data_IF_376624188568
#
_entry.id   IF_376624188568
#
_cell.length_a   1.000
_cell.length_b   1.000
_cell.length_c   1.000
_cell.angle_alpha   90.00
_cell.angle_beta   90.00
_cell.angle_gamma   90.00
#
_symmetry.space_group_name_H-M   'P 1'
#
loop_
_entity.id
_entity.type
_entity.pdbx_description
1 polymer ?
#
# COMPACT_ATOMS: atom_id res chain seq x y z
N UNK A 1 -2.07 48.75 -13.02
CA UNK A 1 -2.73 47.44 -13.65
C UNK A 1 -2.05 46.70 -13.68
N UNK A 2 -1.47 46.00 -12.85
CA UNK A 2 -0.54 44.73 -12.78
C UNK A 2 -0.09 44.07 -11.25
N UNK A 3 -1.18 44.13 -10.43
CA UNK A 3 -1.22 43.76 -8.94
C UNK A 3 -2.38 42.80 -8.87
N UNK A 4 -4.07 42.97 -9.37
CA UNK A 4 -4.68 42.18 -9.50
C UNK A 4 -4.84 41.06 -10.08
N UNK A 5 -3.54 40.75 -10.67
CA UNK A 5 -4.06 39.75 -11.33
C UNK A 5 -3.31 38.14 -10.51
N UNK A 6 -3.02 38.29 -9.14
CA UNK A 6 -2.13 37.26 -8.51
C UNK A 6 -3.15 36.75 -7.49
N UNK A 7 -4.17 37.19 -7.36
CA UNK A 7 -4.82 37.45 -5.94
C UNK A 7 -6.59 36.35 -6.26
N UNK A 8 -6.65 35.95 -7.75
CA UNK A 8 -7.94 35.48 -7.78
C UNK A 8 -7.63 33.65 -8.01
N UNK A 9 -6.36 33.25 -7.81
CA UNK A 9 -6.35 32.08 -7.49
C UNK A 9 -6.75 30.89 -6.57
N UNK A 10 -6.99 31.78 -5.24
CA UNK A 10 -6.93 31.31 -3.98
C UNK A 10 -8.47 30.83 -2.83
N UNK A 11 -9.72 31.75 -4.35
CA UNK A 11 -11.02 31.57 -3.65
C UNK A 11 -11.89 30.57 -4.29
N UNK A 12 -11.32 29.83 -4.37
CA UNK A 12 -12.19 28.33 -5.46
C UNK A 12 -12.14 27.43 -4.97
N UNK A 13 -11.79 27.19 -3.23
CA UNK A 13 -11.21 25.69 -3.09
C UNK A 13 -12.24 25.56 -1.31
N UNK A 14 -13.21 26.65 -1.29
CA UNK A 14 -14.55 26.17 -0.20
C UNK A 14 -15.65 25.36 -0.51
N UNK A 15 -15.50 24.84 -1.72
CA UNK A 15 -16.70 24.30 -2.08
C UNK A 15 -17.27 22.66 -0.86
N UNK A 16 -17.99 23.51 -0.27
CA UNK A 16 -19.11 22.61 0.50
C UNK A 16 -18.89 21.12 0.88
N UNK A 17 -18.44 20.79 1.98
CA UNK A 17 -18.50 19.37 1.73
C UNK A 17 -19.69 18.93 3.05
N UNK A 18 -20.61 18.19 2.70
CA UNK A 18 -21.95 17.76 2.71
C UNK A 18 -22.32 18.32 4.73
N UNK A 19 -23.72 18.85 4.76
CA UNK A 19 -24.22 18.45 6.21
C UNK A 19 -24.53 16.79 6.29
N UNK A 20 -23.87 16.21 7.52
CA UNK A 20 -24.54 14.89 7.70
C UNK A 20 -25.41 15.02 8.92
N UNK A 21 -26.86 15.36 8.58
CA UNK A 21 -27.72 14.50 9.28
C UNK A 21 -27.84 13.54 10.13
N UNK A 22 -27.08 13.18 11.46
CA UNK A 22 -27.35 12.01 11.95
C UNK A 22 -28.89 11.93 12.41
N UNK A 23 -29.66 11.14 12.04
CA UNK A 23 -30.96 11.20 12.69
C UNK A 23 -30.69 10.00 14.16
N UNK A 24 -31.30 10.31 14.99
CA UNK A 24 -31.26 10.16 16.77
C UNK A 24 -31.57 8.79 16.55
N UNK A 25 -30.31 8.29 17.23
CA UNK A 25 -30.08 6.37 18.14
C UNK A 25 -28.91 6.71 19.28
N UNK A 26 -29.56 6.23 20.40
CA UNK A 26 -28.89 6.45 21.88
C UNK A 26 -27.39 6.61 21.80
N UNK A 27 -26.90 7.50 22.44
CA UNK A 27 -25.53 7.54 23.00
C UNK A 27 -24.86 6.52 24.00
N UNK A 28 -24.51 5.54 23.72
CA UNK A 28 -23.91 4.34 24.66
C UNK A 28 -22.56 5.46 25.11
N UNK A 29 -22.50 5.52 26.27
CA UNK A 29 -21.30 6.31 26.90
C UNK A 29 -19.77 6.15 26.26
N UNK A 30 -18.69 6.77 25.95
CA UNK A 30 -17.61 7.25 25.72
C UNK A 30 -17.06 6.13 24.88
N UNK A 31 -17.55 5.10 24.32
CA UNK A 31 -17.24 3.63 23.68
C UNK A 31 -17.13 3.88 21.99
N UNK A 32 -16.12 4.77 21.68
CA UNK A 32 -16.16 5.06 19.93
C UNK A 32 -15.55 3.29 19.49
N UNK A 33 -16.33 2.42 18.33
CA UNK A 33 -16.35 1.16 18.05
C UNK A 33 -14.97 1.90 17.72
N UNK A 34 -13.72 0.88 17.90
CA UNK A 34 -12.70 1.27 17.29
C UNK A 34 -12.91 0.65 15.79
N UNK A 35 -12.95 1.24 14.73
CA UNK A 35 -12.82 0.90 13.55
C UNK A 35 -12.37 -0.86 13.22
N UNK A 36 -12.68 -1.94 13.29
CA UNK A 36 -11.91 -2.72 13.38
C UNK A 36 -11.51 -2.95 11.94
N UNK A 37 -10.38 -2.77 11.91
CA UNK A 37 -9.61 -2.26 10.94
C UNK A 37 -9.06 -4.03 10.49
N UNK A 38 -9.60 -4.72 9.68
CA UNK A 38 -9.29 -6.27 9.23
C UNK A 38 -7.85 -6.08 8.80
N UNK A 39 -6.69 -5.96 9.59
CA UNK A 39 -5.27 -6.11 9.04
C UNK A 39 -5.65 -7.31 7.98
N UNK A 40 -4.96 -6.66 6.79
CA UNK A 40 -4.72 -7.83 5.62
C UNK A 40 -3.64 -8.26 6.13
N UNK A 41 -2.96 -9.91 6.16
CA UNK A 41 -2.53 -10.70 6.45
C UNK A 41 -1.67 -11.27 5.18
N UNK A 42 -1.15 -10.30 4.70
CA UNK A 42 -0.25 -10.89 3.87
C UNK A 42 1.20 -11.30 4.16
N UNK A 43 2.05 -12.57 3.59
CA UNK A 43 2.86 -12.57 4.05
C UNK A 43 3.98 -13.32 2.81
N UNK A 44 5.13 -12.97 2.77
CA UNK A 44 5.94 -13.00 2.11
C UNK A 44 7.13 -13.89 2.44
N UNK A 45 7.43 -15.29 2.09
CA UNK A 45 8.46 -16.07 2.35
C UNK A 45 9.33 -16.96 1.42
N UNK A 46 10.22 -17.40 1.29
CA UNK A 46 10.74 -17.69 2.81
C UNK A 46 11.80 -16.46 2.58
N UNK A 47 12.20 -16.21 4.16
CA UNK A 47 12.85 -15.07 4.39
C UNK A 47 13.69 -15.36 5.69
N UNK A 48 14.59 -15.43 5.51
CA UNK A 48 15.67 -15.01 4.25
C UNK A 48 15.35 -15.92 3.18
N UNK A 49 15.39 -15.52 1.88
CA UNK A 49 15.20 -16.00 0.21
C UNK A 49 16.33 -16.52 -0.42
N UNK A 50 16.17 -17.44 -1.09
CA UNK A 50 17.41 -17.40 -2.08
C UNK A 50 17.41 -17.66 -3.42
N UNK A 51 16.57 -18.15 -4.46
CA UNK A 51 16.50 -17.94 -5.31
C UNK A 51 14.63 -17.37 -5.99
N UNK A 52 13.80 -17.44 -4.80
CA UNK A 52 12.37 -17.32 -5.02
C UNK A 52 12.11 -16.77 -3.83
N UNK A 53 10.72 -15.84 -4.05
CA UNK A 53 9.86 -15.16 -2.89
C UNK A 53 8.32 -16.19 -3.58
N UNK A 54 7.69 -16.22 -2.25
CA UNK A 54 6.05 -16.84 -2.55
C UNK A 54 5.53 -15.47 -2.04
N UNK A 55 3.78 -15.93 -2.01
CA UNK A 55 3.35 -14.47 -0.93
C UNK A 55 2.06 -15.68 -0.93
N UNK A 56 1.58 -15.46 0.49
CA UNK A 56 0.09 -15.69 0.94
C UNK A 56 -0.32 -14.86 1.21
N UNK A 57 -2.02 -14.81 0.87
CA UNK A 57 -2.96 -14.09 0.77
C UNK A 57 -3.91 -14.24 0.54
N UNK A 58 -5.33 -13.72 1.14
CA UNK A 58 -6.16 -13.98 0.21
C UNK A 58 -6.96 -12.77 -0.15
N UNK A 59 -5.90 -11.74 -0.53
CA UNK A 59 -6.37 -10.58 -1.22
C UNK A 59 -6.07 -10.72 -2.57
N UNK A 60 -6.59 -10.21 -3.72
CA UNK A 60 -6.23 -9.94 -5.15
C UNK A 60 -5.43 -8.69 -4.97
N UNK A 61 -3.49 -9.60 -5.59
CA UNK A 61 -2.37 -8.76 -6.07
C UNK A 61 -2.43 -8.47 -7.32
N UNK A 62 -1.98 -6.95 -7.92
CA UNK A 62 -1.39 -6.87 -9.30
C UNK A 62 -0.11 -7.22 -9.28
N UNK A 63 0.60 -6.56 -8.53
CA UNK A 63 1.65 -6.51 -8.86
C UNK A 63 2.57 -6.48 -7.62
N UNK A 64 4.06 -6.95 -7.86
CA UNK A 64 4.97 -7.13 -6.46
C UNK A 64 5.65 -5.78 -7.14
N UNK A 65 6.53 -5.05 -6.45
CA UNK A 65 7.42 -3.85 -6.52
C UNK A 65 8.65 -4.47 -5.59
N UNK A 66 10.10 -4.56 -6.16
CA UNK A 66 11.29 -4.97 -5.12
C UNK A 66 12.15 -3.70 -5.47
N UNK A 67 12.58 -2.91 -4.07
CA UNK A 67 13.04 -1.91 -4.04
C UNK A 67 14.09 -2.43 -3.01
N UNK A 68 15.73 -2.04 -3.10
CA UNK A 68 16.87 -1.89 -2.54
C UNK A 68 16.56 -0.98 -1.25
N UNK A 69 17.49 -0.89 -0.71
CA UNK A 69 17.91 -0.22 1.26
C UNK A 69 17.54 1.39 0.72
N UNK A 70 18.29 1.87 -0.67
CA UNK A 70 18.04 3.21 -1.10
C UNK A 70 16.90 3.84 -1.64
N UNK A 71 15.42 3.11 -1.70
CA UNK A 71 14.45 2.66 -2.73
C UNK A 71 14.40 2.96 -3.94
N UNK A 72 15.39 2.11 -4.80
CA UNK A 72 15.67 2.25 -5.92
C UNK A 72 14.81 1.04 -6.64
N UNK A 73 13.88 0.98 -7.35
CA UNK A 73 13.62 -0.23 -7.70
C UNK A 73 14.20 -0.96 -8.47
N UNK A 74 13.90 -2.24 -8.28
CA UNK A 74 14.98 -3.10 -8.91
C UNK A 74 14.29 -4.29 -9.44
N UNK A 75 13.13 -4.70 -9.23
CA UNK A 75 12.36 -5.51 -9.61
C UNK A 75 10.72 -5.61 -9.66
N UNK A 76 9.85 -5.63 -10.82
CA UNK A 76 8.44 -5.73 -11.00
C UNK A 76 8.30 -7.18 -11.84
N UNK A 77 7.02 -7.39 -10.79
CA UNK A 77 6.88 -8.61 -11.25
C UNK A 77 4.83 -7.98 -11.30
N UNK A 78 4.24 -8.09 -12.74
CA UNK A 78 3.35 -8.15 -12.78
C UNK A 78 2.20 -9.50 -12.90
N UNK A 79 0.83 -9.74 -12.45
CA UNK A 79 0.13 -10.78 -12.76
C UNK A 79 0.33 -11.29 -11.49
N UNK A 80 -0.08 -11.11 -10.50
CA UNK A 80 0.61 -11.95 -9.16
C UNK A 80 -0.32 -13.16 -8.86
N UNK A 81 0.06 -14.51 -9.30
CA UNK A 81 -0.66 -15.38 -8.79
C UNK A 81 -0.49 -16.18 -7.33
N UNK A 82 -1.29 -16.24 -6.16
CA UNK A 82 -1.42 -17.01 -5.02
C UNK A 82 -0.10 -18.34 -5.12
N UNK A 83 0.72 -18.67 -3.87
CA UNK A 83 0.95 -19.12 -4.40
C UNK A 83 2.07 -20.11 -5.25
N UNK A 84 2.13 -19.04 -6.14
CA UNK A 84 3.26 -18.85 -7.10
C UNK A 84 4.57 -18.52 -6.35
N UNK A 85 5.79 -18.93 -6.95
CA UNK A 85 6.90 -19.10 -6.87
C UNK A 85 7.29 -17.81 -7.61
N UNK A 86 8.14 -16.64 -7.38
CA UNK A 86 9.21 -15.79 -8.13
C UNK A 86 10.29 -15.87 -7.92
N UNK A 87 10.72 -15.89 -9.19
CA UNK A 87 12.71 -16.16 -9.21
C UNK A 87 12.92 -14.79 -8.59
N UNK A 88 13.84 -14.32 -8.18
CA UNK A 88 14.75 -13.82 -7.70
C UNK A 88 16.46 -13.33 -7.73
N UNK A 89 16.97 -14.80 -8.36
CA UNK A 89 18.06 -15.61 -8.19
C UNK A 89 19.14 -14.22 -8.94
N UNK A 90 18.48 -13.50 -9.60
CA UNK A 90 19.27 -11.93 -10.60
C UNK A 90 19.77 -11.26 -9.54
N UNK A 91 19.11 -10.87 -8.35
CA UNK A 91 19.31 -10.01 -7.29
C UNK A 91 20.31 -10.49 -6.36
N UNK A 92 21.18 -9.17 -6.37
CA UNK A 92 22.48 -9.38 -5.22
C UNK A 92 21.94 -9.53 -3.60
N UNK A 93 23.04 -10.74 -3.39
CA UNK A 93 22.81 -10.87 -1.78
C UNK A 93 22.57 -9.73 -1.08
N UNK A 94 21.84 -9.20 -0.04
CA UNK A 94 21.63 -8.12 0.50
C UNK A 94 19.72 -8.01 1.24
N UNK A 95 19.41 -6.77 1.52
CA UNK A 95 18.18 -6.38 2.13
C UNK A 95 17.73 -5.16 1.05
N UNK A 96 15.94 -6.32 1.03
CA UNK A 96 15.17 -5.62 0.03
C UNK A 96 13.87 -5.22 0.59
N UNK A 97 13.38 -4.45 -0.09
CA UNK A 97 11.88 -3.91 0.39
C UNK A 97 10.53 -4.33 -1.08
N UNK A 98 9.76 -5.38 -0.29
CA UNK A 98 9.03 -5.79 -0.96
C UNK A 98 7.50 -5.37 -0.70
N UNK A 99 7.27 -4.44 -1.66
CA UNK A 99 5.69 -3.66 -2.04
C UNK A 99 5.13 -4.30 -2.71
N UNK A 100 3.80 -4.73 -2.38
CA UNK A 100 2.42 -5.56 -2.58
C UNK A 100 1.46 -4.60 -3.12
N UNK A 101 1.06 -4.49 -4.10
CA UNK A 101 0.07 -3.63 -4.70
C UNK A 101 -0.98 -4.16 -5.44
N UNK A 102 -2.46 -3.92 -5.08
CA UNK A 102 -3.64 -4.40 -5.71
C UNK A 102 -4.14 -4.10 -6.86
N UNK A 103 -5.33 -4.53 -6.99
CA UNK A 103 -5.69 -4.29 -8.38
C UNK A 103 -5.88 -2.51 -8.85
N UNK A 104 -6.59 -2.16 -7.81
CA UNK A 104 -6.61 -0.66 -7.72
C UNK A 104 -5.61 0.34 -7.95
N UNK A 105 -4.08 -0.57 -7.88
CA UNK A 105 -3.15 0.30 -7.68
C UNK A 105 -2.88 1.06 -6.22
N UNK A 106 -3.70 0.49 -5.21
CA UNK A 106 -3.17 0.64 -3.76
C UNK A 106 -2.03 -0.41 -3.46
N UNK A 107 -1.20 0.49 -2.88
CA UNK A 107 0.24 -0.32 -1.80
C UNK A 107 -0.68 -1.10 -0.54
N UNK A 108 -0.60 -2.21 -0.53
CA UNK A 108 -1.13 -3.11 0.71
C UNK A 108 -0.62 -3.12 2.11
N UNK A 109 0.96 -3.54 1.43
CA UNK A 109 2.01 -3.58 2.55
C UNK A 109 3.50 -3.37 1.58
N UNK A 110 4.29 -3.19 2.44
CA UNK A 110 5.65 -3.36 2.53
C UNK A 110 6.63 -3.46 3.50
N UNK A 111 7.00 -5.27 2.71
CA UNK A 111 7.75 -6.07 3.92
C UNK A 111 9.50 -6.15 3.34
N UNK A 112 10.47 -5.85 4.26
CA UNK A 112 11.37 -6.25 4.82
C UNK A 112 12.10 -7.20 4.30
N UNK A 113 12.51 -7.86 3.39
CA UNK A 113 13.23 -9.25 3.35
C UNK A 113 14.63 -9.25 3.22
N UNK A 114 15.35 -10.28 3.43
CA UNK A 114 16.70 -10.63 3.36
C UNK A 114 17.12 -11.58 2.26
N UNK A 115 17.83 -11.12 1.48
CA UNK A 115 18.25 -12.32 0.19
C UNK A 115 19.89 -12.91 0.38
N UNK A 116 19.93 -14.07 0.77
CA UNK A 116 21.17 -14.94 0.58
C UNK A 116 21.73 -15.53 -0.52
#
# INVERSE_FOLDING_TARGET
MKQTLLLVFFVFFTAISATQSKSGGINIWGLQPNPIVTQVKITIYPNPATNFISINTDDQVKQINIFNLIGHKVKTISNVVRNQQYDITDLPNGMYLVQIVDTNNKIITTQRISKR
#
